data_IF_856262690140
#
_entry.id   IF_856262690140
#
_cell.length_a   1.000
_cell.length_b   1.000
_cell.length_c   1.000
_cell.angle_alpha   90.00
_cell.angle_beta   90.00
_cell.angle_gamma   90.00
#
_symmetry.space_group_name_H-M   'P 1'
#
loop_
_entity.id
_entity.type
_entity.pdbx_description
1 polymer ?
#
# COMPACT_ATOMS: atom_id res chain seq x y z
N UNK A 1 -10.82 19.98 4.97
CA UNK A 1 -11.84 18.36 4.91
C UNK A 1 -12.23 18.43 4.31
N UNK A 2 -11.26 17.18 3.06
CA UNK A 2 -11.34 17.32 1.35
C UNK A 2 -12.68 16.24 1.16
N UNK A 3 -13.22 16.87 -0.08
CA UNK A 3 -13.95 15.95 -0.46
C UNK A 3 -14.14 14.75 -1.25
N UNK A 4 -13.54 13.91 -0.22
CA UNK A 4 -13.03 12.25 0.05
C UNK A 4 -14.36 11.29 -0.12
N UNK A 5 -15.34 12.12 0.37
CA UNK A 5 -16.41 11.21 0.36
C UNK A 5 -17.13 11.38 -0.92
N UNK A 6 -17.33 12.08 -1.99
CA UNK A 6 -18.72 12.06 -3.04
C UNK A 6 -18.46 10.85 -3.97
N UNK A 7 -16.78 10.44 -4.15
CA UNK A 7 -16.79 9.62 -5.12
C UNK A 7 -16.44 7.90 -4.25
N UNK A 8 -16.91 7.57 -3.02
CA UNK A 8 -16.15 6.35 -2.35
C UNK A 8 -18.12 5.46 -2.14
N UNK A 9 -19.30 6.25 -2.74
CA UNK A 9 -20.62 5.28 -2.10
C UNK A 9 -20.28 3.63 -2.83
N UNK A 10 -19.35 3.47 -4.09
CA UNK A 10 -19.84 1.85 -4.36
C UNK A 10 -18.94 1.17 -3.85
N UNK A 11 -17.51 1.48 -3.59
CA UNK A 11 -16.58 0.94 -3.20
C UNK A 11 -16.74 0.38 -1.46
N UNK A 12 -17.14 1.53 -0.76
CA UNK A 12 -17.58 1.39 0.83
C UNK A 12 -19.02 0.74 0.96
N UNK A 13 -19.65 1.01 -0.03
CA UNK A 13 -21.05 -0.22 0.05
C UNK A 13 -21.01 -1.75 0.16
N UNK A 14 -19.59 -1.98 -0.57
CA UNK A 14 -19.22 -3.35 -0.31
C UNK A 14 -17.95 -3.96 0.71
N UNK A 15 -18.16 -2.99 1.30
CA UNK A 15 -16.97 -3.05 2.56
C UNK A 15 -18.55 -3.69 4.09
N UNK A 16 -18.14 -4.71 5.04
CA UNK A 16 -18.83 -4.58 6.04
C UNK A 16 -18.85 -3.66 6.97
N UNK A 17 -20.04 -3.45 7.91
CA UNK A 17 -20.12 -2.51 8.51
C UNK A 17 -19.26 -1.94 9.41
N UNK A 18 -18.64 -3.03 9.97
CA UNK A 18 -17.59 -2.47 11.02
C UNK A 18 -16.02 -2.03 10.57
N UNK A 19 -15.87 -2.22 9.06
CA UNK A 19 -15.05 -2.14 8.46
C UNK A 19 -15.18 -0.61 7.59
N UNK A 20 -16.34 -0.38 7.42
CA UNK A 20 -16.68 0.97 6.89
C UNK A 20 -16.52 1.79 8.72
N UNK A 21 -17.38 1.39 9.54
CA UNK A 21 -16.44 2.93 10.71
C UNK A 21 -15.08 2.65 11.00
N UNK A 22 -14.52 1.57 10.74
CA UNK A 22 -13.40 1.77 11.19
C UNK A 22 -12.12 2.48 10.62
N UNK A 23 -12.57 2.41 9.11
CA UNK A 23 -12.16 3.27 7.90
C UNK A 23 -12.80 4.85 7.96
N UNK A 24 -14.27 5.04 8.04
CA UNK A 24 -14.41 6.43 8.77
C UNK A 24 -14.04 7.33 9.97
N UNK A 25 -13.70 6.30 10.77
CA UNK A 25 -13.02 6.83 12.31
C UNK A 25 -11.41 7.17 11.54
N UNK A 26 -10.77 6.66 11.14
CA UNK A 26 -9.37 6.54 10.02
C UNK A 26 -9.49 7.85 9.22
N UNK A 27 -10.83 8.19 8.89
CA UNK A 27 -10.91 9.31 7.71
C UNK A 27 -10.77 10.75 8.17
N UNK A 28 -11.87 10.53 9.52
CA UNK A 28 -11.88 11.70 10.60
C UNK A 28 -11.09 12.91 10.75
N UNK A 29 -9.51 12.08 10.92
CA UNK A 29 -8.37 13.37 10.61
C UNK A 29 -7.91 13.01 9.06
N UNK A 30 -7.34 14.42 8.95
CA UNK A 30 -6.89 14.54 7.74
C UNK A 30 -5.98 13.09 7.06
N UNK A 31 -6.50 12.13 6.75
CA UNK A 31 -5.94 11.21 6.59
C UNK A 31 -4.83 11.07 4.70
N UNK A 32 -4.17 10.42 5.11
CA UNK A 32 -3.44 10.51 4.29
C UNK A 32 -3.91 8.75 3.31
N UNK A 33 -3.87 9.32 1.72
CA UNK A 33 -4.43 8.01 0.89
C UNK A 33 -3.04 7.83 -0.16
N UNK A 34 -2.94 6.86 0.35
CA UNK A 34 -1.69 6.04 -0.64
C UNK A 34 -2.61 5.16 -1.69
N UNK A 35 -1.95 5.80 -2.87
CA UNK A 35 -3.01 4.88 -3.87
C UNK A 35 -2.10 4.04 -4.85
N UNK A 36 -2.36 3.04 -4.81
CA UNK A 36 -1.91 1.71 -5.13
C UNK A 36 -0.79 1.00 -3.98
N UNK A 37 -1.11 -0.04 -4.15
CA UNK A 37 -0.58 -1.20 -3.08
C UNK A 37 0.81 -2.01 -3.88
N UNK A 38 1.94 -1.31 -4.90
CA UNK A 38 2.55 -1.79 -5.47
C UNK A 38 3.96 -1.08 -4.47
N UNK A 39 4.96 -1.68 -4.85
CA UNK A 39 6.19 -1.04 -3.74
C UNK A 39 6.48 0.26 -3.58
N UNK A 40 6.10 1.28 -4.23
CA UNK A 40 5.81 2.69 -4.01
C UNK A 40 5.35 2.55 -2.67
N UNK A 41 3.53 2.63 -2.68
CA UNK A 41 2.79 2.59 -1.72
C UNK A 41 2.96 1.87 -0.52
N UNK A 42 3.97 0.49 -0.46
CA UNK A 42 4.13 0.13 0.34
C UNK A 42 5.07 0.63 1.29
N UNK A 43 6.43 1.14 0.61
CA UNK A 43 7.09 1.89 1.18
C UNK A 43 6.66 2.98 1.66
N UNK A 44 5.70 3.68 0.94
CA UNK A 44 4.47 4.79 1.60
C UNK A 44 4.09 4.49 3.05
N UNK A 45 3.58 3.30 2.99
CA UNK A 45 2.37 2.68 4.43
C UNK A 45 3.41 2.70 5.69
N UNK A 46 5.11 2.26 4.78
CA UNK A 46 5.33 2.31 5.68
C UNK A 46 6.11 3.16 6.63
N UNK A 47 6.66 4.04 5.67
CA UNK A 47 6.81 5.43 6.76
C UNK A 47 6.13 5.91 7.80
N UNK A 48 4.74 5.80 6.90
CA UNK A 48 3.61 6.42 7.54
C UNK A 48 3.14 5.69 8.77
N UNK A 49 3.31 4.21 9.01
CA UNK A 49 3.12 3.55 10.16
C UNK A 49 4.31 4.10 10.99
N UNK A 50 5.76 3.88 10.15
CA UNK A 50 6.59 4.28 11.76
C UNK A 50 6.60 5.55 12.40
N UNK A 51 6.18 6.50 11.60
CA UNK A 51 5.59 8.13 12.22
C UNK A 51 4.11 7.97 12.79
N UNK A 52 3.25 6.85 13.06
CA UNK A 52 2.19 6.85 13.44
C UNK A 52 1.08 7.57 12.81
N UNK A 53 1.31 7.87 11.60
CA UNK A 53 0.55 8.89 10.39
C UNK A 53 -0.72 8.08 10.16
N UNK A 54 -2.08 8.45 10.37
CA UNK A 54 -3.17 7.87 9.64
C UNK A 54 -3.19 7.61 8.36
N UNK A 55 -3.06 6.47 7.56
CA UNK A 55 -3.52 5.97 6.48
C UNK A 55 -4.73 5.13 6.19
N UNK A 56 -5.01 5.14 4.98
CA UNK A 56 -5.22 4.38 4.05
C UNK A 56 -4.65 3.66 2.85
N UNK A 57 -4.43 2.51 2.28
CA UNK A 57 -3.68 2.12 0.35
C UNK A 57 -5.21 1.55 0.12
N UNK A 58 -5.82 2.71 -1.25
CA UNK A 58 -6.34 2.03 -2.21
C UNK A 58 -5.76 1.29 -3.15
N UNK A 59 -6.21 -0.04 -3.42
CA UNK A 59 -5.61 -0.24 -4.94
C UNK A 59 -6.61 -1.21 -5.69
N UNK A 60 -6.51 -0.89 -7.14
CA UNK A 60 -7.54 -1.75 -7.92
C UNK A 60 -7.18 -3.04 -8.16
N UNK A 61 -6.31 -3.63 -7.89
CA UNK A 61 -6.18 -5.30 -8.05
C UNK A 61 -7.11 -6.16 -6.93
N UNK A 62 -7.45 -7.20 -7.61
CA UNK A 62 -7.99 -8.02 -5.96
C UNK A 62 -6.64 -8.63 -4.45
N UNK A 63 -5.28 -8.14 -5.01
CA UNK A 63 -4.42 -8.50 -4.16
C UNK A 63 -3.25 -7.59 -4.45
N UNK A 64 -2.53 -7.45 -3.61
CA UNK A 64 -1.25 -6.48 -3.62
C UNK A 64 -0.53 -7.12 -4.63
N UNK A 65 -0.19 -5.81 -4.95
CA UNK A 65 0.99 -6.07 -5.78
C UNK A 65 0.28 -6.30 -7.51
N UNK A 66 -0.62 -6.68 -8.05
CA UNK A 66 -1.15 -7.51 -9.16
C UNK A 66 -0.81 -7.08 -10.44
N UNK A 67 0.09 -6.17 -10.88
CA UNK A 67 0.28 -5.73 -11.78
C UNK A 67 1.86 -6.31 -11.97
N UNK A 68 2.70 -6.29 -10.82
CA UNK A 68 4.33 -7.00 -10.99
C UNK A 68 3.58 -8.66 -10.98
N UNK A 69 3.02 -8.97 -10.56
CA UNK A 69 2.83 -10.79 -10.52
C UNK A 69 2.32 -11.09 -12.82
N UNK A 70 1.70 -10.10 -13.19
CA UNK A 70 1.81 -10.07 -14.63
C UNK A 70 3.18 -10.27 -15.38
N UNK A 71 4.12 -10.23 -14.92
CA UNK A 71 5.77 -10.24 -15.44
C UNK A 71 6.33 -11.39 -14.40
N UNK A 72 5.79 -11.60 -13.29
CA UNK A 72 6.66 -12.31 -12.46
C UNK A 72 7.76 -12.72 -12.79
N UNK A 73 7.63 -13.61 -14.01
CA UNK A 73 9.38 -14.55 -14.21
C UNK A 73 10.77 -13.30 -14.75
N UNK A 74 9.68 -12.29 -15.22
CA UNK A 74 10.47 -11.14 -15.28
C UNK A 74 11.78 -10.55 -14.60
N UNK A 75 13.16 -10.50 -14.71
CA UNK A 75 13.99 -10.45 -13.90
C UNK A 75 14.36 -8.51 -13.73
N UNK A 76 14.41 -8.25 -12.70
CA UNK A 76 14.61 -6.50 -12.18
C UNK A 76 16.10 -6.14 -12.68
N UNK A 77 16.36 -5.16 -13.63
CA UNK A 77 17.28 -4.22 -13.53
C UNK A 77 17.57 -3.60 -12.46
N UNK A 78 17.12 -3.24 -11.52
CA UNK A 78 17.87 -2.67 -10.42
C UNK A 78 18.43 -4.19 -9.50
N UNK A 79 19.47 -3.92 -8.78
CA UNK A 79 20.36 -4.40 -7.97
C UNK A 79 18.98 -4.84 -6.75
N UNK A 80 19.29 -5.81 -5.87
CA UNK A 80 18.22 -6.13 -5.11
C UNK A 80 18.33 -5.39 -3.90
N UNK A 81 19.91 -4.72 -3.40
CA UNK A 81 20.08 -3.56 -2.27
C UNK A 81 19.40 -2.87 -2.50
N UNK A 82 19.28 -2.08 -3.96
CA UNK A 82 18.68 -0.25 -4.15
C UNK A 82 16.82 -0.96 -4.28
N UNK A 83 16.28 -1.85 -4.24
CA UNK A 83 14.75 -2.39 -3.98
C UNK A 83 14.90 -2.53 -2.51
N UNK A 84 15.38 -3.23 -1.82
CA UNK A 84 14.94 -3.81 -0.25
C UNK A 84 15.26 -2.18 0.77
N UNK A 85 15.85 -1.12 -0.12
CA UNK A 85 17.05 -0.29 1.14
C UNK A 85 15.93 0.87 0.97
N UNK A 86 15.02 1.15 0.07
CA UNK A 86 13.28 1.82 0.00
C UNK A 86 12.73 1.96 0.62
N UNK A 87 12.79 0.96 1.96
CA UNK A 87 12.22 0.80 3.10
C UNK A 87 13.57 1.88 4.38
N UNK A 88 12.54 2.43 5.03
CA UNK A 88 13.41 3.49 5.71
C UNK A 88 14.22 2.62 7.13
N UNK A 89 15.19 2.24 6.58
CA UNK A 89 15.87 1.92 7.65
C UNK A 89 15.60 0.36 8.07
N UNK A 90 16.67 -0.54 9.48
CA UNK A 90 16.61 -1.13 10.26
C UNK A 90 15.49 -1.26 10.86
N UNK A 91 14.30 -0.39 11.33
CA UNK A 91 13.20 -0.53 11.87
C UNK A 91 12.60 -1.36 11.07
N UNK A 92 11.93 -1.53 9.65
CA UNK A 92 11.12 -2.79 8.95
C UNK A 92 12.12 -3.93 8.81
N UNK A 93 12.76 -3.77 8.48
CA UNK A 93 13.71 -5.09 8.57
C UNK A 93 14.01 -5.61 9.65
N UNK A 94 13.68 -5.16 10.68
CA UNK A 94 13.63 -5.90 12.04
C UNK A 94 12.18 -6.20 12.45
N UNK A 95 11.35 -5.29 12.21
CA UNK A 95 9.42 -5.31 12.21
C UNK A 95 9.11 -6.70 11.67
N UNK A 96 9.36 -6.58 10.79
CA UNK A 96 8.90 -8.04 9.51
C UNK A 96 9.58 -9.02 9.86
N UNK A 97 10.22 -9.16 10.40
CA UNK A 97 11.28 -10.81 10.95
C UNK A 97 12.25 -10.81 9.41
N UNK A 98 12.44 -10.01 8.46
CA UNK A 98 12.41 -10.05 7.50
C UNK A 98 14.36 -10.79 7.65
N UNK A 99 14.60 -11.80 7.50
CA UNK A 99 16.23 -12.85 7.03
C UNK A 99 15.93 -12.37 5.51
N UNK A 100 15.89 -11.15 4.69
CA UNK A 100 16.11 -11.21 3.89
C UNK A 100 17.11 -11.90 2.78
N UNK A 101 16.68 -13.07 2.49
CA UNK A 101 18.14 -13.25 1.16
C UNK A 101 17.93 -12.35 0.26
N UNK A 102 19.20 -11.65 0.20
CA UNK A 102 19.75 -10.28 -0.25
C UNK A 102 19.64 -11.20 -1.88
N UNK A 103 18.70 -11.13 -2.60
CA UNK A 103 18.41 -12.01 -4.33
C UNK A 103 19.25 -10.37 -4.85
N UNK A 104 20.78 -10.75 -5.45
CA UNK A 104 21.06 -9.46 -6.05
C UNK A 104 20.40 -8.94 -7.80
N UNK A 105 19.54 -9.73 -8.38
CA UNK A 105 19.08 -9.75 -9.37
C UNK A 105 17.38 -10.16 -9.45
N UNK A 106 16.56 -9.83 -8.23
CA UNK A 106 15.27 -10.31 -8.31
C UNK A 106 14.24 -10.57 -9.45
N UNK A 107 13.71 -11.91 -9.55
CA UNK A 107 12.25 -11.85 -10.62
C UNK A 107 11.26 -11.19 -9.52
N UNK A 108 10.37 -10.76 -10.65
CA UNK A 108 9.04 -9.93 -9.91
C UNK A 108 8.94 -10.63 -9.05
N UNK A 109 8.34 -12.33 -9.37
CA UNK A 109 7.75 -13.45 -7.85
C UNK A 109 8.47 -12.99 -6.93
N UNK A 110 10.32 -13.22 -6.73
CA UNK A 110 11.11 -12.95 -5.78
C UNK A 110 11.03 -11.65 -5.16
N UNK A 111 10.64 -10.68 -5.68
CA UNK A 111 10.55 -9.48 -5.18
C UNK A 111 8.88 -9.42 -4.84
N UNK A 112 8.11 -9.86 -5.10
CA UNK A 112 6.59 -10.27 -4.34
C UNK A 112 6.60 -11.10 -3.04
N UNK A 113 6.94 -12.26 -3.15
CA UNK A 113 7.46 -12.79 -1.83
C UNK A 113 8.35 -13.24 -0.85
N UNK A 114 9.28 -12.57 -1.11
CA UNK A 114 10.39 -12.16 -0.42
C UNK A 114 10.33 -10.71 0.43
N UNK A 115 9.62 -10.10 -0.22
CA UNK A 115 9.17 -8.56 -0.11
C UNK A 115 8.35 -7.95 0.38
N UNK A 116 7.18 -7.77 -0.54
CA UNK A 116 5.92 -7.13 -0.77
C UNK A 116 5.20 -7.70 0.23
N UNK A 117 4.75 -8.79 -0.24
CA UNK A 117 3.75 -9.85 0.36
C UNK A 117 3.97 -10.00 2.33
N UNK A 118 5.21 -10.02 2.48
CA UNK A 118 6.01 -9.89 4.04
C UNK A 118 5.19 -8.31 4.62
N UNK A 119 5.88 -7.10 3.53
CA UNK A 119 5.75 -5.81 4.19
C UNK A 119 3.83 -5.57 4.30
N UNK A 120 3.34 -6.09 3.26
CA UNK A 120 1.77 -5.94 3.23
C UNK A 120 0.81 -6.53 4.14
N UNK A 121 1.30 -8.05 4.07
CA UNK A 121 0.72 -8.68 5.54
C UNK A 121 1.14 -8.59 7.24
N UNK A 122 1.87 -7.28 7.23
CA UNK A 122 1.84 -6.82 8.96
C UNK A 122 0.75 -6.35 9.12
N UNK A 123 -0.03 -6.78 10.35
CA UNK A 123 -1.09 -6.15 10.93
C UNK A 123 -1.54 -5.07 10.86
N UNK A 124 -0.22 -4.02 10.84
CA UNK A 124 -0.67 -2.13 11.31
C UNK A 124 -0.58 -1.88 10.11
N UNK A 125 -0.86 -2.75 9.09
CA UNK A 125 -0.94 -2.40 7.03
C UNK A 125 -1.51 -3.01 6.52
N UNK A 126 -1.85 -4.41 6.83
CA UNK A 126 -2.97 -5.05 6.19
C UNK A 126 -4.41 -4.64 6.72
N UNK A 127 -4.35 -4.06 7.39
CA UNK A 127 -6.12 -3.69 7.87
C UNK A 127 -6.13 -2.54 7.39
N UNK A 128 -5.34 -1.54 6.63
CA UNK A 128 -5.47 -0.60 5.80
C UNK A 128 -5.07 -0.40 4.69
N UNK A 129 -4.96 -1.70 4.18
CA UNK A 129 -5.39 -2.20 2.05
C UNK A 129 -7.14 -2.06 2.13
N UNK A 130 -7.71 -1.71 1.39
CA UNK A 130 -8.73 -1.20 0.35
C UNK A 130 -8.26 -2.22 -0.91
N UNK A 131 -9.10 -3.77 -1.35
CA UNK A 131 -8.84 -3.65 -2.25
C UNK A 131 -9.95 -3.31 -3.28
N UNK A 132 -9.40 -3.67 -5.06
CA UNK A 132 -11.15 -3.70 -5.59
C UNK A 132 -11.57 -2.15 -5.73
N UNK A 133 -10.59 -1.28 -5.27
CA UNK A 133 -10.59 -0.03 -4.92
C UNK A 133 -9.79 1.02 -6.07
N UNK A 134 -10.82 1.43 -7.51
CA UNK A 134 -9.90 1.75 -8.09
C UNK A 134 -10.63 3.56 -8.11
N UNK A 135 -9.16 4.16 -8.45
CA UNK A 135 -9.21 5.45 -8.38
C UNK A 135 -9.52 6.58 -9.36
N UNK A 136 -10.85 6.94 -10.06
CA UNK A 136 -10.81 7.10 -11.06
C UNK A 136 -10.56 8.84 -11.41
N UNK A 137 -10.57 9.70 -10.08
CA UNK A 137 -10.29 10.99 -10.12
C UNK A 137 -9.78 11.90 -8.56
N UNK A 138 -8.80 12.34 -8.68
CA UNK A 138 -8.03 13.12 -7.81
C UNK A 138 -8.33 14.76 -7.95
N UNK A 139 -9.02 15.37 -6.93
CA UNK A 139 -9.00 16.99 -7.42
C UNK A 139 -8.71 17.68 -5.79
N UNK A 140 -8.71 19.06 -6.26
CA UNK A 140 -8.59 19.79 -4.94
C UNK A 140 -9.71 20.21 -4.57
N UNK A 141 -10.10 20.37 -3.44
CA UNK A 141 -11.09 20.92 -2.55
C UNK A 141 -11.70 22.18 -3.01
N UNK A 142 -12.94 22.46 -3.92
CA UNK A 142 -13.49 23.94 -4.19
C UNK A 142 -12.29 24.41 -4.98
N UNK A 143 -11.99 23.20 -6.57
CA UNK A 143 -10.81 23.78 -7.07
C UNK A 143 -12.11 23.59 -8.54
N UNK A 144 -12.49 25.13 -8.80
CA UNK A 144 -13.52 25.63 -9.46
C UNK A 144 -12.28 26.01 -10.77
N UNK A 145 -12.71 25.74 -11.81
CA UNK A 145 -12.03 26.16 -13.08
C UNK A 145 -12.68 27.12 -13.59
#
# INVERSE_FOLDING_TARGET
>A
MYHIFKYYEQTFKALSDEKRLHILYLLAELPIVVIGSGPVGLAAAAHLNKYNQPFLILEKGSKIVSNILEWRNVQLFSHGNSIWMRLPNSYYKRLIGLNLKLINWPTGKELVEEYLEPLANHPQIKERILYQAEILNITKKNWIK
#
